data_IF_455487637943
#
_entry.id   IF_455487637943
#
_cell.length_a   1.000
_cell.length_b   1.000
_cell.length_c   1.000
_cell.angle_alpha   90.00
_cell.angle_beta   90.00
_cell.angle_gamma   90.00
#
_symmetry.space_group_name_H-M   'P 1'
#
loop_
_entity.id
_entity.type
_entity.pdbx_description
1 polymer ?
#
# COMPACT_ATOMS: atom_id res chain seq x y z
N UNK A 1 37.65 -44.05 -32.82
CA UNK A 1 37.23 -43.00 -32.23
C UNK A 1 37.64 -43.45 -30.76
N UNK A 2 38.84 -41.97 -30.67
CA UNK A 2 40.56 -42.49 -30.14
C UNK A 2 40.06 -41.49 -28.40
N UNK A 3 40.64 -42.43 -27.81
CA UNK A 3 40.29 -41.85 -26.49
C UNK A 3 41.09 -41.20 -25.53
N UNK A 4 41.68 -40.11 -26.46
CA UNK A 4 42.23 -38.58 -26.40
C UNK A 4 41.31 -37.55 -25.98
N UNK A 5 39.97 -37.50 -27.03
CA UNK A 5 39.47 -36.54 -27.54
C UNK A 5 38.09 -36.55 -26.41
N UNK A 6 38.30 -37.12 -25.40
CA UNK A 6 37.31 -37.16 -24.00
C UNK A 6 37.67 -36.58 -22.86
N UNK A 7 38.97 -36.50 -22.79
CA UNK A 7 39.25 -35.73 -21.65
C UNK A 7 39.67 -34.53 -21.66
N UNK A 8 39.99 -33.63 -22.41
CA UNK A 8 40.26 -31.98 -22.75
C UNK A 8 38.81 -31.65 -22.69
N UNK A 9 38.02 -32.10 -23.29
CA UNK A 9 36.24 -31.18 -23.01
C UNK A 9 36.29 -30.67 -21.73
N UNK A 10 36.38 -31.81 -20.94
CA UNK A 10 36.19 -31.83 -19.18
C UNK A 10 36.42 -30.66 -18.13
N UNK A 11 38.10 -30.39 -19.14
CA UNK A 11 38.57 -29.37 -18.06
C UNK A 11 38.34 -28.03 -18.47
N UNK A 12 37.50 -27.73 -19.88
CA UNK A 12 37.68 -26.35 -20.29
C UNK A 12 35.94 -25.83 -19.93
N UNK A 13 35.25 -27.26 -19.16
CA UNK A 13 33.69 -26.69 -19.10
C UNK A 13 33.84 -26.04 -17.59
N UNK A 14 35.21 -27.28 -16.65
CA UNK A 14 34.91 -26.79 -15.29
C UNK A 14 35.07 -24.89 -15.36
N UNK A 15 36.07 -24.32 -16.05
CA UNK A 15 36.55 -23.57 -16.07
C UNK A 15 35.52 -22.17 -16.59
N UNK A 16 34.62 -22.30 -17.71
CA UNK A 16 33.51 -21.81 -17.92
C UNK A 16 32.65 -21.34 -16.69
N UNK A 17 32.36 -23.16 -16.26
CA UNK A 17 31.50 -22.27 -15.47
C UNK A 17 31.71 -21.96 -14.07
N UNK A 18 33.15 -21.55 -13.38
CA UNK A 18 33.44 -21.14 -12.05
C UNK A 18 33.65 -19.50 -12.88
N UNK A 19 34.02 -19.11 -13.90
CA UNK A 19 33.60 -17.69 -14.60
C UNK A 19 32.40 -17.11 -14.25
N UNK A 20 31.19 -17.84 -14.64
CA UNK A 20 29.76 -17.32 -14.38
C UNK A 20 29.52 -16.98 -12.95
N UNK A 21 29.93 -17.88 -11.75
CA UNK A 21 29.41 -17.54 -10.72
C UNK A 21 30.20 -16.01 -9.79
N UNK A 22 31.00 -15.48 -10.58
CA UNK A 22 31.83 -14.34 -10.28
C UNK A 22 31.46 -13.05 -10.77
N UNK A 23 31.12 -12.89 -12.20
CA UNK A 23 30.66 -11.64 -12.75
C UNK A 23 29.21 -11.05 -13.00
N UNK A 24 28.53 -12.07 -11.95
CA UNK A 24 26.48 -11.32 -11.72
C UNK A 24 26.14 -11.20 -10.30
N UNK A 25 27.36 -10.25 -9.85
CA UNK A 25 27.08 -9.38 -8.45
C UNK A 25 26.47 -7.74 -9.65
N UNK A 26 24.95 -8.46 -10.03
CA UNK A 26 24.34 -6.77 -9.93
C UNK A 26 24.14 -6.37 -8.51
N UNK A 27 24.34 -5.26 -8.92
CA UNK A 27 24.36 -4.14 -7.71
C UNK A 27 22.72 -4.59 -8.09
N UNK A 28 22.41 -5.24 -6.31
CA UNK A 28 20.81 -5.37 -6.05
C UNK A 28 20.43 -3.80 -5.51
N UNK A 29 20.03 -3.00 -6.78
CA UNK A 29 19.18 -1.91 -6.61
C UNK A 29 17.82 -2.91 -5.92
N UNK A 30 18.09 -2.43 -4.45
CA UNK A 30 16.88 -2.36 -3.36
C UNK A 30 15.77 -1.96 -3.77
N UNK A 31 15.27 -1.80 -5.06
CA UNK A 31 14.32 -1.35 -5.15
C UNK A 31 13.22 -2.21 -3.68
N UNK A 32 13.06 -1.48 -2.19
CA UNK A 32 12.53 -2.06 -1.56
C UNK A 32 11.22 -1.38 -1.60
N UNK A 33 10.60 -2.30 -2.35
CA UNK A 33 8.83 -2.19 -2.22
C UNK A 33 8.89 -1.49 -0.91
N UNK A 34 7.90 0.19 -0.86
CA UNK A 34 7.58 0.59 0.05
C UNK A 34 7.12 -0.50 1.07
N UNK A 35 7.19 -0.96 2.56
CA UNK A 35 6.91 -1.48 3.55
C UNK A 35 5.22 -1.49 2.85
N UNK A 36 5.07 -3.14 2.24
CA UNK A 36 3.44 -3.41 2.36
C UNK A 36 2.98 -3.14 3.70
N UNK A 37 1.79 -2.49 3.59
CA UNK A 37 0.94 -2.47 5.09
C UNK A 37 1.12 -3.70 5.92
N UNK A 38 1.64 -4.00 6.94
CA UNK A 38 1.73 -5.11 7.47
C UNK A 38 0.47 -5.64 7.97
N UNK A 39 -0.21 -6.68 7.62
CA UNK A 39 -1.76 -7.09 7.50
C UNK A 39 -2.15 -6.91 8.55
N UNK A 40 -1.26 -6.71 9.51
CA UNK A 40 -1.63 -6.69 11.07
C UNK A 40 -2.27 -5.04 11.18
N UNK A 41 -1.54 -4.03 10.42
CA UNK A 41 -2.14 -2.82 10.54
C UNK A 41 -3.72 -2.53 9.63
N UNK A 42 -3.57 -3.37 8.62
CA UNK A 42 -4.57 -3.18 7.99
C UNK A 42 -6.01 -3.88 9.28
N UNK A 43 -5.36 -4.98 9.39
CA UNK A 43 -6.40 -5.62 10.60
C UNK A 43 -7.08 -4.53 11.38
N UNK A 44 -5.71 -4.45 12.49
CA UNK A 44 -5.79 -3.46 13.54
C UNK A 44 -6.94 -2.38 13.19
N UNK A 45 -7.04 -1.43 11.82
CA UNK A 45 -7.24 -0.44 11.82
C UNK A 45 -8.65 -0.66 11.29
N UNK A 46 -8.77 -1.49 9.76
CA UNK A 46 -9.51 -1.88 9.30
C UNK A 46 -10.82 -2.58 10.74
N UNK A 47 -11.18 -3.26 11.40
CA UNK A 47 -11.54 -3.36 12.79
C UNK A 47 -12.26 -2.32 13.08
N UNK A 48 -11.70 -1.42 13.71
CA UNK A 48 -12.07 0.23 14.41
C UNK A 48 -13.54 0.37 13.61
N UNK A 49 -13.92 0.06 12.23
CA UNK A 49 -14.48 0.72 11.63
C UNK A 49 -15.90 -0.15 11.16
N UNK A 50 -17.11 0.05 11.56
CA UNK A 50 -17.90 -0.88 10.64
C UNK A 50 -17.62 -0.56 8.97
N UNK A 51 -18.37 -1.58 8.24
CA UNK A 51 -18.12 -2.19 7.03
C UNK A 51 -19.40 -0.62 6.63
N UNK A 52 -20.26 -0.28 7.25
CA UNK A 52 -21.17 0.77 6.71
C UNK A 52 -20.42 2.27 6.83
N UNK A 53 -20.02 2.60 7.79
CA UNK A 53 -19.03 3.59 8.31
C UNK A 53 -17.84 3.88 7.15
N UNK A 54 -17.37 2.52 6.98
CA UNK A 54 -15.54 2.52 6.40
C UNK A 54 -16.47 2.34 4.35
N UNK A 55 -17.70 2.26 4.06
CA UNK A 55 -17.77 2.07 2.79
C UNK A 55 -18.49 3.83 2.98
N UNK A 56 -18.99 4.60 3.45
CA UNK A 56 -19.71 5.81 3.33
C UNK A 56 -18.90 6.84 3.46
N UNK A 57 -17.06 6.26 4.26
CA UNK A 57 -16.04 7.48 4.62
C UNK A 57 -15.67 7.20 2.85
N UNK A 58 -15.54 6.01 2.46
CA UNK A 58 -14.50 5.92 1.09
C UNK A 58 -14.74 6.55 0.23
N UNK A 59 -16.22 6.61 -0.12
CA UNK A 59 -17.34 6.99 -1.05
C UNK A 59 -16.80 8.38 -1.42
N UNK A 60 -16.95 9.32 0.17
CA UNK A 60 -16.60 10.61 0.53
C UNK A 60 -15.87 10.71 0.10
N UNK A 61 -14.42 10.12 0.01
CA UNK A 61 -13.13 10.63 -0.07
C UNK A 61 -12.85 10.01 -1.83
N UNK A 62 -13.35 8.73 -2.25
CA UNK A 62 -12.68 8.35 -3.74
C UNK A 62 -13.87 8.29 -4.57
N UNK A 63 -14.89 8.88 -4.20
CA UNK A 63 -16.22 8.94 -4.82
C UNK A 63 -16.57 10.31 -5.42
N UNK A 64 -17.61 10.78 -6.01
CA UNK A 64 -17.74 12.37 -6.96
C UNK A 64 -18.09 12.88 -5.67
N UNK A 65 -17.69 13.87 -4.96
CA UNK A 65 -17.76 14.66 -3.87
C UNK A 65 -19.32 15.43 -3.74
N UNK A 66 -20.27 14.89 -4.43
CA UNK A 66 -21.51 15.87 -4.68
C UNK A 66 -22.80 15.18 -3.46
N UNK A 67 -23.15 15.96 -2.34
CA UNK A 67 -24.09 16.19 -1.39
C UNK A 67 -24.05 15.07 -0.28
N UNK A 68 -22.99 14.29 -0.21
CA UNK A 68 -22.90 13.15 0.60
C UNK A 68 -22.59 13.93 2.20
N UNK A 69 -23.59 13.69 3.26
CA UNK A 69 -22.66 13.71 4.48
C UNK A 69 -23.02 12.98 5.70
N UNK A 70 -21.84 12.66 5.95
CA UNK A 70 -21.29 11.68 6.81
C UNK A 70 -21.68 11.51 8.39
N UNK A 71 -22.79 10.62 8.25
CA UNK A 71 -23.35 10.23 9.41
C UNK A 71 -22.84 10.32 10.92
N UNK A 72 -23.36 11.25 11.91
CA UNK A 72 -22.98 11.25 13.41
C UNK A 72 -21.98 9.89 13.91
N UNK A 73 -22.92 9.05 13.71
CA UNK A 73 -22.34 7.36 14.21
C UNK A 73 -21.24 6.78 13.17
N UNK A 74 -21.10 7.72 12.14
CA UNK A 74 -19.74 7.48 11.36
C UNK A 74 -18.23 7.91 11.68
N UNK A 75 -18.85 9.29 12.50
CA UNK A 75 -18.36 9.81 12.73
C UNK A 75 -17.49 9.85 14.00
N UNK A 76 -18.12 9.29 14.51
CA UNK A 76 -17.79 8.28 16.01
C UNK A 76 -16.91 7.65 16.26
N UNK A 77 -17.32 6.55 15.26
CA UNK A 77 -16.63 5.41 14.72
C UNK A 77 -15.03 6.29 13.95
N UNK A 78 -15.16 6.72 12.96
CA UNK A 78 -13.71 7.07 12.54
C UNK A 78 -12.99 8.05 13.66
N UNK A 79 -13.77 8.62 15.02
CA UNK A 79 -12.79 9.55 15.75
C UNK A 79 -11.92 8.16 16.54
N UNK A 80 -12.91 7.18 17.60
CA UNK A 80 -12.44 6.32 17.86
C UNK A 80 -11.11 5.63 17.04
N UNK A 81 -11.48 4.96 15.78
CA UNK A 81 -10.27 4.44 15.12
C UNK A 81 -8.78 5.21 14.96
N UNK A 82 -9.13 6.78 15.29
CA UNK A 82 -7.87 7.66 15.29
C UNK A 82 -7.30 8.17 13.67
N UNK A 83 -6.58 9.50 14.00
CA UNK A 83 -6.39 10.05 12.66
C UNK A 83 -5.17 8.98 11.97
N UNK A 84 -4.30 8.38 13.12
CA UNK A 84 -3.32 7.70 12.00
C UNK A 84 -4.06 6.43 11.21
N UNK A 85 -4.85 5.84 12.33
CA UNK A 85 -5.44 4.73 10.96
C UNK A 85 -6.31 5.01 9.62
N UNK A 86 -7.13 6.05 10.22
CA UNK A 86 -7.72 7.20 8.66
C UNK A 86 -6.98 7.18 7.65
N UNK A 87 -5.95 8.03 8.08
CA UNK A 87 -5.10 8.49 7.29
C UNK A 87 -3.89 7.17 6.38
N UNK A 88 -3.73 5.92 7.04
CA UNK A 88 -3.36 4.87 6.51
C UNK A 88 -4.20 3.98 5.68
N UNK A 89 -5.50 3.66 5.92
CA UNK A 89 -6.31 2.99 5.48
C UNK A 89 -6.55 3.66 3.70
N UNK A 90 -6.35 5.51 4.08
CA UNK A 90 -6.59 6.19 2.71
C UNK A 90 -5.32 5.26 1.88
N UNK A 91 -4.21 5.59 2.61
CA UNK A 91 -2.53 5.42 1.77
C UNK A 91 -2.89 4.38 1.60
N UNK A 92 -3.15 3.01 2.11
CA UNK A 92 -3.63 1.79 1.47
C UNK A 92 -4.31 1.45 -0.05
N UNK A 93 -5.40 2.56 0.31
CA UNK A 93 -6.55 2.67 -0.62
C UNK A 93 -5.88 3.77 -2.18
N UNK A 94 -4.85 4.54 -1.98
CA UNK A 94 -4.10 5.09 -2.91
C UNK A 94 -3.36 4.11 -3.62
N UNK A 95 -2.40 2.99 -2.83
CA UNK A 95 -1.28 2.49 -3.65
C UNK A 95 -2.32 1.15 -4.19
N UNK A 96 -3.88 0.85 -4.29
CA UNK A 96 -4.31 -0.20 -4.69
C UNK A 96 -5.58 0.31 -5.73
N UNK A 97 -5.40 1.43 -5.33
CA UNK A 97 -6.57 1.77 -7.17
C UNK A 97 -5.43 2.92 -8.03
N UNK A 98 -5.97 2.35 -9.15
CA UNK A 98 -5.12 3.14 -10.54
C UNK A 98 -5.83 4.79 -10.27
N UNK A 99 -4.98 5.51 -9.54
CA UNK A 99 -5.65 7.09 -9.68
C UNK A 99 -3.89 7.69 -10.35
N UNK A 100 -4.91 8.70 -11.05
CA UNK A 100 -3.69 10.11 -11.21
C UNK A 100 -3.55 10.80 -10.10
N UNK A 101 -2.14 11.50 -10.69
CA UNK A 101 -1.78 12.36 -9.79
C UNK A 101 -2.63 13.20 -9.25
N UNK A 102 -3.56 13.79 -10.11
CA UNK A 102 -4.58 15.03 -9.80
C UNK A 102 -5.44 14.45 -9.05
N UNK A 103 -5.66 13.10 -9.11
CA UNK A 103 -6.70 12.50 -8.09
C UNK A 103 -6.16 12.28 -6.42
N UNK A 104 -4.85 12.34 -6.41
CA UNK A 104 -4.30 12.29 -5.40
C UNK A 104 -4.53 13.27 -4.57
N UNK A 105 -4.12 14.36 -5.05
CA UNK A 105 -4.37 15.83 -4.32
C UNK A 105 -5.39 16.02 -3.91
N UNK A 106 -6.81 15.65 -4.90
CA UNK A 106 -8.09 15.71 -4.14
C UNK A 106 -8.50 14.71 -2.91
N UNK A 107 -8.32 13.93 -3.16
CA UNK A 107 -8.54 12.49 -1.96
C UNK A 107 -7.70 12.73 -1.04
N UNK A 108 -6.18 13.45 -1.03
CA UNK A 108 -5.34 13.86 0.24
C UNK A 108 -6.60 15.13 0.66
N UNK A 109 -7.06 15.99 0.36
CA UNK A 109 -7.81 16.81 0.51
C UNK A 109 -9.14 16.93 1.00
N UNK A 110 -9.68 15.90 0.51
CA UNK A 110 -10.98 15.13 1.05
C UNK A 110 -10.54 14.27 2.79
N UNK A 111 -9.82 13.29 2.21
CA UNK A 111 -9.31 12.84 3.73
C UNK A 111 -8.98 13.34 5.09
N UNK A 112 -8.76 14.73 4.58
CA UNK A 112 -8.35 15.30 5.69
C UNK A 112 -9.77 16.36 6.08
N UNK A 113 -10.48 16.71 5.19
CA UNK A 113 -12.27 17.29 5.22
C UNK A 113 -13.06 16.48 5.89
N UNK A 114 -12.62 15.04 5.80
CA UNK A 114 -14.06 14.10 6.89
C UNK A 114 -13.55 14.45 8.05
N UNK A 115 -12.20 13.99 7.97
CA UNK A 115 -11.94 14.25 9.37
C UNK A 115 -12.27 15.76 10.42
N UNK A 116 -11.82 16.89 9.50
CA UNK A 116 -12.22 17.67 10.42
C UNK A 116 -13.97 17.92 10.56
N UNK A 117 -14.57 17.52 9.60
CA UNK A 117 -16.08 17.43 9.69
C UNK A 117 -16.40 16.56 10.98
N UNK A 118 -16.07 15.56 10.85
CA UNK A 118 -16.17 14.74 12.32
C UNK A 118 -15.83 14.86 13.79
N UNK A 119 -14.08 15.55 13.72
CA UNK A 119 -14.53 16.44 15.48
C UNK A 119 -15.12 16.98 15.47
N UNK A 120 -15.67 17.87 14.49
CA UNK A 120 -16.65 19.42 14.74
C UNK A 120 -18.16 18.70 15.29
N UNK A 121 -18.55 17.60 14.49
CA UNK A 121 -19.31 16.80 14.95
C UNK A 121 -19.39 15.68 16.11
N UNK A 122 -18.15 15.28 16.33
CA UNK A 122 -17.55 14.85 17.82
C UNK A 122 -17.54 15.44 18.99
N UNK A 123 -17.40 17.02 18.71
CA UNK A 123 -17.91 17.93 19.86
C UNK A 123 -18.86 18.54 20.65
N UNK A 124 -19.58 17.81 20.24
CA UNK A 124 -21.43 18.13 20.77
C UNK A 124 -21.07 17.73 22.64
N UNK A 125 -21.04 18.68 23.61
CA UNK A 125 -20.95 18.40 24.83
C UNK A 125 -21.91 17.10 26.06
#
# INVERSE_FOLDING_TARGET
MDSKTMSTINLSFAFVILCITLTNARPVTHNIPAPSPSADALQICGYQISPICGDSIFHYIFGPAVGETILKECCTELIHMGRECHAFLTEVSLKTYDVTNEEVEVILSRNNEVWEVCKAKGQIN
#
